data_IF_660916365419
#
_entry.id   IF_660916365419
#
_cell.length_a   1.000
_cell.length_b   1.000
_cell.length_c   1.000
_cell.angle_alpha   90.00
_cell.angle_beta   90.00
_cell.angle_gamma   90.00
#
_symmetry.space_group_name_H-M   'P 1'
#
loop_
_entity.id
_entity.type
_entity.pdbx_description
1 polymer ?
#
# COMPACT_ATOMS: atom_id res chain seq x y z
N UNK A 1 -7.27 26.18 -19.27
CA UNK A 1 -8.03 26.04 -19.72
C UNK A 1 -9.49 26.60 -18.79
N UNK A 2 -9.46 26.50 -17.48
CA UNK A 2 -10.55 26.86 -17.04
C UNK A 2 -11.12 28.58 -17.00
N UNK A 3 -9.65 28.90 -16.72
CA UNK A 3 -9.15 30.36 -16.79
C UNK A 3 -9.49 30.96 -17.98
N UNK A 4 -8.87 30.51 -18.96
CA UNK A 4 -9.59 30.94 -20.47
C UNK A 4 -10.76 30.72 -20.75
N UNK A 5 -11.48 29.92 -20.25
CA UNK A 5 -13.41 30.04 -20.84
C UNK A 5 -14.13 30.53 -18.98
N UNK A 6 -13.60 31.00 -18.43
CA UNK A 6 -13.82 32.35 -17.45
C UNK A 6 -14.77 31.13 -16.72
N UNK A 7 -14.60 29.68 -16.54
CA UNK A 7 -15.36 29.36 -15.24
C UNK A 7 -15.08 29.44 -13.68
N UNK A 8 -16.00 29.50 -12.99
CA UNK A 8 -16.16 29.79 -11.83
C UNK A 8 -15.49 28.88 -10.62
N UNK A 9 -14.71 27.58 -11.46
CA UNK A 9 -14.12 26.59 -10.56
C UNK A 9 -12.54 27.09 -11.13
N UNK A 10 -12.24 28.34 -11.83
CA UNK A 10 -10.92 27.87 -12.37
C UNK A 10 -9.91 28.51 -11.12
N UNK A 11 -10.15 28.96 -10.11
CA UNK A 11 -9.24 29.23 -8.81
C UNK A 11 -9.74 28.37 -7.49
N UNK A 12 -10.70 27.37 -7.63
CA UNK A 12 -11.30 26.42 -7.13
C UNK A 12 -9.72 25.57 -6.41
N UNK A 13 -9.46 25.67 -5.45
CA UNK A 13 -8.05 24.70 -5.24
C UNK A 13 -8.35 23.64 -5.33
N UNK A 14 -7.59 22.67 -5.37
CA UNK A 14 -7.43 20.79 -5.92
C UNK A 14 -8.04 20.35 -4.36
N UNK A 15 -8.86 19.68 -4.36
CA UNK A 15 -9.90 18.48 -3.75
C UNK A 15 -8.44 17.74 -2.84
N UNK A 16 -7.79 18.05 -1.64
CA UNK A 16 -6.46 17.47 -1.45
C UNK A 16 -6.95 16.46 -0.22
N UNK A 17 -8.52 16.15 0.16
CA UNK A 17 -8.85 15.55 1.02
C UNK A 17 -10.20 14.78 0.52
N UNK A 18 -10.12 13.36 1.50
CA UNK A 18 -11.44 12.66 1.46
C UNK A 18 -12.46 13.38 1.35
N UNK A 19 -13.67 13.52 0.26
CA UNK A 19 -14.27 14.08 0.43
C UNK A 19 -15.98 14.41 1.39
N UNK A 20 -15.75 12.70 2.02
CA UNK A 20 -16.25 12.41 2.96
C UNK A 20 -16.09 12.84 4.55
N UNK A 21 -14.31 13.33 4.83
CA UNK A 21 -13.92 13.68 6.41
C UNK A 21 -13.64 14.96 6.03
N UNK A 22 -14.48 16.05 6.38
CA UNK A 22 -14.79 17.23 6.06
C UNK A 22 -13.76 18.59 7.02
N UNK A 23 -13.43 17.64 7.75
CA UNK A 23 -12.52 17.72 9.18
C UNK A 23 -11.06 17.81 8.81
N UNK A 24 -10.66 16.71 7.46
CA UNK A 24 -9.88 16.29 7.45
C UNK A 24 -8.94 15.26 8.78
N UNK A 25 -9.44 15.34 9.77
CA UNK A 25 -9.15 14.10 10.47
C UNK A 25 -9.21 13.04 10.57
N UNK A 26 -8.96 12.44 9.63
CA UNK A 26 -9.01 10.54 8.97
C UNK A 26 -9.03 9.96 10.39
N UNK A 27 -7.96 9.89 11.25
CA UNK A 27 -7.73 9.33 12.36
C UNK A 27 -9.19 9.61 13.74
N UNK A 28 -9.95 10.68 13.77
CA UNK A 28 -11.23 10.41 14.31
C UNK A 28 -12.05 9.95 13.59
N UNK A 29 -12.52 10.21 11.93
CA UNK A 29 -13.21 9.51 11.89
C UNK A 29 -13.00 7.87 11.81
N UNK A 30 -11.28 7.02 11.76
CA UNK A 30 -11.90 5.61 11.88
C UNK A 30 -11.64 5.67 13.08
N UNK A 31 -11.97 6.33 14.41
CA UNK A 31 -12.31 6.15 15.80
C UNK A 31 -13.70 5.81 16.25
N UNK A 32 -14.61 6.91 14.99
CA UNK A 32 -15.55 6.63 15.46
C UNK A 32 -16.30 5.23 14.82
N UNK A 33 -15.61 5.13 13.85
CA UNK A 33 -16.03 3.81 13.00
C UNK A 33 -15.76 2.73 12.61
N UNK A 34 -14.63 2.40 13.15
CA UNK A 34 -13.79 1.19 13.67
C UNK A 34 -13.90 0.45 14.90
N UNK A 35 -14.80 -0.46 15.29
CA UNK A 35 -14.29 -1.35 16.31
C UNK A 35 -12.90 -2.00 16.78
N UNK A 36 -12.33 -1.84 17.45
CA UNK A 36 -10.93 -2.41 17.58
C UNK A 36 -9.63 -1.94 16.81
N UNK A 37 -9.88 -0.90 15.86
CA UNK A 37 -8.75 -1.01 15.25
C UNK A 37 -7.75 0.23 16.48
N UNK A 38 -8.10 0.39 17.41
CA UNK A 38 -7.08 1.16 18.52
C UNK A 38 -7.20 1.00 19.74
N UNK A 39 -6.86 -0.64 20.11
CA UNK A 39 -6.05 -1.15 20.59
C UNK A 39 -4.72 -0.82 21.15
N UNK A 40 -4.41 -0.38 22.20
CA UNK A 40 -2.51 -0.07 22.34
C UNK A 40 -2.09 -1.70 22.14
N UNK A 41 -1.27 -2.25 20.97
CA UNK A 41 -0.65 -3.11 20.78
C UNK A 41 1.33 -2.43 21.01
N UNK A 42 1.88 -3.27 20.63
CA UNK A 42 3.33 -3.44 20.88
C UNK A 42 3.81 -3.22 18.95
N UNK A 43 5.50 -2.17 19.45
CA UNK A 43 6.24 -1.51 18.09
C UNK A 43 7.26 -3.21 18.46
N UNK A 44 7.17 -3.85 17.51
CA UNK A 44 8.95 -4.55 17.79
C UNK A 44 9.56 -4.75 16.28
N UNK A 45 11.04 -5.09 16.37
CA UNK A 45 11.98 -5.16 15.15
C UNK A 45 11.76 -6.38 14.42
N UNK A 46 12.24 -6.46 13.39
CA UNK A 46 12.07 -8.15 12.63
C UNK A 46 12.20 -9.16 13.01
N UNK A 47 13.46 -8.78 14.05
CA UNK A 47 14.39 -9.84 15.03
C UNK A 47 13.28 -10.04 16.29
N UNK A 48 12.11 -9.64 16.33
CA UNK A 48 11.37 -9.57 17.81
C UNK A 48 11.37 -8.43 19.05
N UNK A 49 12.78 -7.74 18.62
CA UNK A 49 12.85 -6.76 19.59
C UNK A 49 11.81 -6.03 19.88
N UNK A 50 11.44 -5.79 21.06
CA UNK A 50 10.54 -4.88 21.21
C UNK A 50 11.14 -3.05 21.60
N UNK A 51 10.44 -2.24 21.14
CA UNK A 51 10.86 -0.79 20.95
C UNK A 51 9.85 0.17 21.41
N UNK A 52 8.29 -0.50 21.94
CA UNK A 52 7.26 0.58 22.63
C UNK A 52 6.31 -0.08 22.44
N UNK A 53 4.83 1.12 22.21
CA UNK A 53 4.04 0.76 21.90
C UNK A 53 2.95 1.87 21.17
N UNK A 54 2.09 1.18 20.47
CA UNK A 54 1.06 1.99 19.60
C UNK A 54 -0.07 2.24 19.93
N UNK A 55 -0.69 3.52 19.88
CA UNK A 55 -2.36 3.60 19.92
C UNK A 55 -3.32 3.06 19.26
N UNK A 56 -3.09 2.06 18.41
CA UNK A 56 -3.83 1.19 17.26
C UNK A 56 -2.96 1.31 16.00
N UNK A 57 -3.36 0.06 15.35
CA UNK A 57 -3.13 -0.21 14.06
C UNK A 57 -3.53 0.54 12.88
N UNK A 58 -4.95 1.34 13.20
CA UNK A 58 -4.90 2.20 12.29
C UNK A 58 -4.31 3.28 11.81
N UNK A 59 -3.38 3.69 12.65
CA UNK A 59 -2.13 4.58 12.50
C UNK A 59 -1.34 4.51 11.66
N UNK A 60 -0.86 3.23 11.22
CA UNK A 60 0.54 2.66 10.65
C UNK A 60 0.11 2.13 9.16
N UNK A 61 0.95 2.49 8.08
CA UNK A 61 1.36 2.19 7.03
C UNK A 61 2.07 1.38 6.42
N UNK A 62 2.22 0.44 5.82
CA UNK A 62 3.05 -0.41 5.33
C UNK A 62 4.13 0.41 4.57
N UNK A 63 5.69 0.48 4.44
CA UNK A 63 6.45 1.66 4.10
C UNK A 63 6.09 3.16 5.38
N UNK A 64 5.98 3.12 5.85
CA UNK A 64 5.68 4.50 6.65
C UNK A 64 6.44 4.54 7.77
N UNK A 65 7.91 5.86 7.59
CA UNK A 65 9.18 6.05 7.91
C UNK A 65 8.75 7.55 8.91
N UNK A 66 7.76 8.23 9.22
CA UNK A 66 7.73 9.27 9.75
C UNK A 66 6.38 9.04 11.10
N UNK A 67 6.68 9.46 12.42
CA UNK A 67 5.64 9.41 13.09
C UNK A 67 5.40 8.25 13.82
N UNK A 68 6.15 7.40 13.68
CA UNK A 68 6.11 5.67 13.98
C UNK A 68 6.02 5.60 15.47
N UNK A 69 6.43 6.93 16.44
CA UNK A 69 6.39 7.03 17.79
C UNK A 69 7.73 6.49 18.51
N UNK A 70 8.53 5.71 18.08
CA UNK A 70 9.74 5.23 18.40
C UNK A 70 10.96 6.33 18.58
N UNK A 71 11.11 6.33 19.70
CA UNK A 71 12.66 7.40 20.12
C UNK A 71 13.74 6.16 19.65
N UNK A 72 14.73 7.07 18.47
CA UNK A 72 15.95 6.26 18.67
C UNK A 72 16.12 5.13 19.33
N UNK A 73 16.99 4.06 18.88
CA UNK A 73 17.31 3.34 20.04
C UNK A 73 18.51 3.84 20.49
N UNK A 74 18.41 4.02 21.97
CA UNK A 74 19.65 4.01 22.77
C UNK A 74 20.63 3.24 22.61
N UNK A 75 22.47 3.61 21.71
CA UNK A 75 23.38 2.38 21.62
C UNK A 75 23.78 2.13 20.41
N UNK A 76 22.90 2.07 19.67
CA UNK A 76 23.20 2.11 18.31
C UNK A 76 24.15 3.10 17.57
N UNK A 77 25.15 3.17 17.19
CA UNK A 77 25.95 4.40 16.65
C UNK A 77 25.51 4.82 14.58
N UNK A 78 24.35 4.11 14.62
CA UNK A 78 23.67 3.89 12.93
C UNK A 78 22.47 4.40 13.54
N UNK A 79 22.28 5.82 12.88
CA UNK A 79 21.22 6.20 12.40
C UNK A 79 20.19 5.78 11.40
N UNK A 80 20.13 4.42 11.09
CA UNK A 80 19.12 3.85 10.04
C UNK A 80 18.12 3.70 9.89
N UNK A 81 17.13 4.68 9.74
CA UNK A 81 15.87 5.04 9.98
C UNK A 81 14.85 3.56 9.76
N UNK A 82 14.29 3.42 10.46
CA UNK A 82 12.77 2.46 10.69
C UNK A 82 11.87 2.62 9.90
N UNK A 83 11.35 1.47 9.33
CA UNK A 83 10.14 1.81 8.62
C UNK A 83 8.96 0.88 9.00
N UNK A 84 7.66 0.70 8.73
CA UNK A 84 6.81 0.02 9.01
C UNK A 84 7.05 -1.02 8.14
N UNK A 85 7.56 -2.25 8.30
CA UNK A 85 7.74 -3.27 7.03
C UNK A 85 6.75 -4.40 7.10
N UNK A 86 5.63 -4.49 8.42
CA UNK A 86 4.53 -5.39 8.69
C UNK A 86 3.73 -4.95 9.23
N UNK A 87 2.46 -5.30 9.33
CA UNK A 87 1.29 -5.04 10.39
C UNK A 87 0.73 -6.39 10.89
N UNK A 88 0.93 -7.10 12.27
CA UNK A 88 0.26 -8.26 12.21
C UNK A 88 -0.97 -8.00 13.06
N UNK A 89 -1.74 -7.95 12.28
CA UNK A 89 -3.37 -8.04 12.79
C UNK A 89 -4.06 -8.58 13.81
N UNK A 90 -3.30 -10.18 14.00
CA UNK A 90 -4.26 -11.31 14.78
C UNK A 90 -3.49 -10.78 15.95
N UNK A 91 -2.26 -10.55 16.57
CA UNK A 91 -1.38 -10.39 17.50
C UNK A 91 -0.75 -8.39 17.91
N UNK A 92 -1.81 -8.17 17.24
CA UNK A 92 -2.06 -6.82 17.65
C UNK A 92 -0.62 -5.75 17.54
N UNK A 93 0.43 -6.31 16.42
CA UNK A 93 1.40 -5.58 16.29
C UNK A 93 1.98 -5.25 15.18
N UNK A 94 2.83 -4.08 15.06
CA UNK A 94 3.24 -3.24 14.55
C UNK A 94 4.87 -3.76 14.05
N UNK A 95 5.26 -4.18 12.97
CA UNK A 95 6.36 -4.73 12.84
C UNK A 95 7.20 -3.74 12.18
N UNK A 96 8.52 -2.99 12.58
CA UNK A 96 9.21 -2.07 11.96
C UNK A 96 10.86 -3.06 11.78
N UNK A 97 11.44 -2.17 10.60
CA UNK A 97 13.06 -2.66 9.95
C UNK A 97 13.37 -1.94 9.13
N UNK A 98 14.66 -2.27 8.56
CA UNK A 98 15.23 -1.55 7.71
C UNK A 98 14.56 -1.46 6.33
N UNK A 99 15.38 -0.21 5.25
CA UNK A 99 14.08 -0.12 3.99
C UNK A 99 14.48 -1.20 3.12
N UNK A 100 15.34 -2.44 3.60
CA UNK A 100 15.47 -3.28 2.32
C UNK A 100 14.71 -4.35 2.84
N UNK A 101 14.46 -4.23 4.03
CA UNK A 101 13.20 -5.45 4.16
C UNK A 101 11.49 -5.18 3.65
N UNK A 102 11.34 -4.03 3.30
CA UNK A 102 10.13 -3.71 2.11
C UNK A 102 10.22 -4.62 0.61
N UNK A 103 11.25 -4.58 0.26
CA UNK A 103 11.41 -4.92 -0.92
C UNK A 103 10.60 -6.09 -1.12
N UNK A 104 10.01 -6.05 -2.60
CA UNK A 104 9.10 -7.24 -2.81
C UNK A 104 8.86 -7.26 -4.16
N UNK A 105 9.30 -8.88 -4.48
CA UNK A 105 9.42 -9.12 -6.39
C UNK A 105 8.18 -9.13 -6.59
N UNK A 106 7.18 -10.29 -5.48
CA UNK A 106 5.97 -11.07 -5.93
C UNK A 106 4.86 -10.08 -5.17
N UNK A 107 3.81 -9.80 -5.82
CA UNK A 107 2.50 -9.15 -5.63
C UNK A 107 1.65 -9.58 -6.00
N UNK A 108 0.35 -10.17 -4.54
CA UNK A 108 -0.14 -11.28 -4.75
C UNK A 108 -1.55 -10.67 -4.61
N UNK A 109 -2.92 -10.89 -6.01
CA UNK A 109 -4.07 -10.33 -5.92
C UNK A 109 -5.14 -10.97 -5.97
N UNK A 110 -6.39 -10.15 -5.69
CA UNK A 110 -7.43 -10.50 -5.46
C UNK A 110 -8.73 -9.89 -6.28
N UNK A 111 -9.76 -10.05 -6.74
CA UNK A 111 -10.61 -9.66 -7.34
C UNK A 111 -10.04 -8.69 -8.64
N UNK A 112 -9.62 -9.81 -9.31
CA UNK A 112 -8.94 -9.44 -10.86
C UNK A 112 -10.23 -9.17 -11.64
N UNK A 113 -9.48 -8.17 -12.19
CA UNK A 113 -10.64 -7.49 -13.53
C UNK A 113 -9.68 -6.77 -14.70
N UNK A 114 -10.42 -7.34 -15.73
CA UNK A 114 -9.55 -7.05 -16.95
C UNK A 114 -10.71 -6.23 -18.33
N UNK A 115 -10.22 -5.30 -18.97
CA UNK A 115 -11.07 -4.75 -19.87
C UNK A 115 -11.96 -5.18 -20.58
N UNK A 116 -11.01 -6.11 -21.20
CA UNK A 116 -11.63 -7.53 -21.94
C UNK A 116 -12.48 -8.68 -21.61
N UNK A 117 -13.06 -7.98 -19.95
CA UNK A 117 -14.48 -8.81 -19.68
C UNK A 117 -13.21 -10.36 -19.07
N UNK A 118 -13.05 -10.87 -20.09
CA UNK A 118 -12.04 -12.46 -19.77
C UNK A 118 -10.71 -12.47 -18.66
N UNK A 119 -10.53 -13.73 -17.84
CA UNK A 119 -9.06 -13.72 -17.33
C UNK A 119 -8.26 -14.47 -18.02
N UNK A 120 -7.04 -14.11 -18.88
CA UNK A 120 -6.17 -14.42 -19.29
C UNK A 120 -5.80 -15.67 -18.68
N UNK A 121 -5.99 -16.95 -19.55
CA UNK A 121 -5.35 -18.40 -19.10
C UNK A 121 -3.41 -18.45 -18.94
N UNK A 122 -3.18 -17.69 -19.43
CA UNK A 122 -1.47 -17.71 -19.67
C UNK A 122 -1.03 -16.85 -19.53
N UNK A 123 0.39 -16.94 -18.22
CA UNK A 123 1.33 -16.30 -17.72
C UNK A 123 1.22 -14.51 -19.35
N UNK A 124 1.58 -13.30 -18.77
CA UNK A 124 1.27 -12.30 -19.82
C UNK A 124 2.54 -11.26 -19.25
N UNK A 125 2.97 -11.00 -20.14
CA UNK A 125 4.06 -9.83 -19.80
C UNK A 125 3.24 -8.26 -19.46
N UNK A 126 3.24 -7.46 -18.76
CA UNK A 126 2.50 -5.99 -18.72
C UNK A 126 3.60 -4.85 -17.50
N UNK A 127 3.32 -4.13 -17.74
CA UNK A 127 3.65 -2.78 -17.04
C UNK A 127 3.01 -2.38 -16.14
N UNK A 128 3.71 -2.36 -14.41
CA UNK A 128 3.07 -2.56 -13.12
C UNK A 128 2.47 -1.47 -12.54
N UNK A 129 1.75 -0.83 -12.23
CA UNK A 129 1.72 0.65 -11.46
C UNK A 129 0.59 -0.05 -9.88
N UNK A 130 1.42 0.44 -9.05
CA UNK A 130 0.87 -0.17 -7.61
C UNK A 130 0.68 1.37 -7.00
N UNK A 131 1.07 2.69 -7.41
CA UNK A 131 0.12 3.82 -6.22
C UNK A 131 0.41 4.64 -7.71
N UNK A 132 -0.42 5.81 -7.49
CA UNK A 132 -0.32 6.95 -8.69
C UNK A 132 0.95 7.73 -8.86
N UNK A 133 2.11 7.79 -7.78
CA UNK A 133 3.05 8.66 -7.96
C UNK A 133 4.23 7.71 -8.36
N UNK A 134 4.40 6.08 -8.28
CA UNK A 134 5.23 5.50 -8.81
C UNK A 134 5.60 5.65 -10.17
N UNK A 135 6.77 4.95 -10.72
CA UNK A 135 7.19 5.00 -11.89
C UNK A 135 6.65 3.33 -12.46
N UNK A 136 5.96 2.92 -13.73
CA UNK A 136 6.00 1.82 -14.23
C UNK A 136 6.97 0.93 -13.86
N UNK A 137 7.07 -0.50 -13.60
CA UNK A 137 7.37 -1.60 -13.77
C UNK A 137 7.03 -2.30 -14.57
N UNK A 138 8.16 -3.50 -15.45
CA UNK A 138 7.80 -4.22 -15.93
C UNK A 138 7.63 -5.62 -14.85
N UNK A 139 6.63 -6.20 -15.14
CA UNK A 139 6.58 -7.56 -14.36
C UNK A 139 5.64 -8.98 -15.85
N UNK A 140 5.65 -9.78 -14.78
CA UNK A 140 4.89 -11.02 -15.48
C UNK A 140 3.56 -11.02 -14.87
N UNK A 141 2.40 -11.21 -15.09
CA UNK A 141 1.24 -11.68 -14.40
C UNK A 141 0.75 -13.21 -14.70
N UNK A 142 0.52 -13.73 -13.89
CA UNK A 142 -0.13 -15.19 -13.56
C UNK A 142 -1.55 -15.42 -13.12
N UNK A 143 -2.37 -15.99 -13.55
CA UNK A 143 -4.01 -16.18 -12.93
C UNK A 143 -3.21 -17.38 -11.81
N UNK A 144 -3.32 -17.32 -10.33
CA UNK A 144 -3.24 -18.31 -9.68
C UNK A 144 -4.34 -19.57 -9.38
N UNK A 145 -5.52 -19.01 -9.49
CA UNK A 145 -6.86 -19.28 -9.32
C UNK A 145 -7.73 -18.23 -10.19
N UNK A 146 -8.41 -19.38 -11.08
CA UNK A 146 -9.36 -18.77 -11.47
C UNK A 146 -10.70 -18.83 -10.93
N UNK A 147 -11.09 -19.60 -10.37
CA UNK A 147 -12.28 -19.76 -9.25
C UNK A 147 -12.55 -18.97 -8.49
N UNK A 148 -11.54 -18.54 -7.70
CA UNK A 148 -11.35 -17.68 -6.60
C UNK A 148 -10.63 -16.02 -7.16
N UNK A 149 -10.86 -16.18 -8.84
CA UNK A 149 -10.42 -14.91 -8.99
C UNK A 149 -8.93 -14.09 -8.75
N UNK A 150 -8.04 -14.82 -8.27
CA UNK A 150 -6.65 -14.55 -7.49
C UNK A 150 -5.52 -14.86 -8.64
N UNK A 151 -3.91 -13.75 -8.31
CA UNK A 151 -3.18 -13.90 -9.48
C UNK A 151 -1.58 -13.02 -8.24
N UNK A 152 -0.77 -13.79 -9.30
CA UNK A 152 0.44 -12.97 -8.76
C UNK A 152 0.82 -12.46 -9.87
N UNK A 153 1.75 -11.32 -9.46
CA UNK A 153 2.34 -10.78 -10.71
C UNK A 153 3.93 -10.39 -10.08
N UNK A 154 4.86 -10.70 -10.86
CA UNK A 154 5.94 -11.12 -10.56
C UNK A 154 6.90 -10.00 -11.34
N UNK A 155 7.48 -9.50 -10.72
CA UNK A 155 8.28 -7.90 -10.99
C UNK A 155 9.61 -8.33 -10.92
N UNK A 156 10.18 -7.25 -12.22
CA UNK A 156 11.47 -7.37 -12.86
C UNK A 156 12.70 -6.73 -12.11
N UNK A 157 12.24 -6.10 -11.03
CA UNK A 157 12.67 -4.77 -10.31
C UNK A 157 12.19 -5.22 -8.77
N UNK A 158 12.61 -5.47 -7.63
CA UNK A 158 11.75 -5.18 -6.43
C UNK A 158 10.83 -3.96 -6.28
N UNK A 159 9.72 -3.78 -5.93
CA UNK A 159 9.08 -2.34 -5.20
C UNK A 159 9.27 -2.35 -4.09
N UNK A 160 9.33 -1.22 -3.36
CA UNK A 160 9.10 -0.85 -1.77
C UNK A 160 7.67 0.12 -1.04
N UNK A 161 7.18 -0.56 0.17
CA UNK A 161 5.85 -0.34 0.70
C UNK A 161 4.90 -1.00 -0.44
N UNK A 162 4.78 -2.00 -0.93
CA UNK A 162 3.66 -3.00 -1.56
C UNK A 162 2.75 -3.09 -0.19
N UNK A 163 1.72 -2.54 -0.27
CA UNK A 163 0.57 -2.71 1.08
C UNK A 163 -0.35 -3.35 0.70
N UNK A 164 -0.91 -4.15 1.29
CA UNK A 164 -2.67 -4.50 0.71
C UNK A 164 -3.43 -3.79 0.90
N UNK A 165 -4.49 -4.01 0.24
CA UNK A 165 -6.02 -3.06 -0.18
C UNK A 165 -5.62 -1.78 -1.24
N UNK A 166 -4.06 -2.02 -1.98
CA UNK A 166 -3.84 -0.82 -2.77
C UNK A 166 -3.91 -1.32 -4.21
N UNK A 167 -5.01 -0.51 -5.25
CA UNK A 167 -5.15 -1.19 -6.33
C UNK A 167 -2.83 -1.64 -7.61
N UNK A 168 -3.42 -2.75 -7.74
CA UNK A 168 -2.26 -2.98 -8.74
C UNK A 168 -2.62 -3.35 -10.54
N UNK A 169 -2.63 -2.13 -11.03
CA UNK A 169 -2.92 -1.78 -12.80
C UNK A 169 -1.70 -2.41 -13.89
N UNK A 170 -2.07 -2.73 -14.80
CA UNK A 170 -1.78 -3.73 -15.89
C UNK A 170 -1.85 -2.64 -16.96
N UNK A 171 -0.67 -2.73 -17.41
CA UNK A 171 -0.99 -1.38 -18.60
C UNK A 171 0.16 -2.21 -20.18
N UNK A 172 -0.24 -2.33 -21.21
CA UNK A 172 0.27 -3.05 -22.63
C UNK A 172 1.37 -1.75 -22.84
N UNK A 173 2.29 -2.78 -23.81
CA UNK A 173 3.08 -1.89 -24.37
C UNK A 173 3.01 -0.04 -24.73
N UNK A 174 1.88 -0.18 -25.32
CA UNK A 174 1.53 1.10 -25.51
C UNK A 174 0.86 2.10 -24.53
N UNK A 175 1.10 1.29 -23.06
CA UNK A 175 0.56 2.31 -22.04
C UNK A 175 -1.05 2.18 -22.28
N UNK A 176 -1.64 1.17 -22.39
CA UNK A 176 -3.34 1.39 -22.38
C UNK A 176 -3.39 0.14 -21.44
N UNK A 177 -4.65 0.47 -20.42
CA UNK A 177 -4.67 -0.48 -19.10
C UNK A 177 -5.63 -1.51 -19.83
N UNK A 178 -5.20 -2.38 -19.54
CA UNK A 178 -5.63 -3.69 -19.55
C UNK A 178 -6.42 -4.36 -18.49
N UNK A 179 -6.39 -4.35 -17.13
CA UNK A 179 -6.49 -4.90 -16.06
C UNK A 179 -5.83 -4.56 -14.99
N UNK A 180 -6.32 -5.29 -13.93
CA UNK A 180 -5.56 -5.02 -12.42
C UNK A 180 -6.62 -5.80 -11.29
N UNK A 181 -6.24 -5.81 -10.37
CA UNK A 181 -6.44 -6.68 -8.72
C UNK A 181 -6.25 -5.36 -7.59
N UNK A 182 -7.01 -6.16 -6.68
CA UNK A 182 -6.46 -5.59 -5.21
C UNK A 182 -5.18 -6.40 -4.63
N UNK A 183 -4.33 -5.38 -4.26
CA UNK A 183 -3.20 -6.21 -3.33
C UNK A 183 -3.85 -7.03 -2.57
N UNK A 184 -3.30 -8.40 -2.29
CA UNK A 184 -3.62 -8.80 -1.09
C UNK A 184 -2.73 -9.13 0.28
N UNK A 185 -2.90 -9.33 1.56
CA UNK A 185 -1.48 -9.99 2.11
C UNK A 185 -1.10 -11.48 1.46
N UNK A 186 -0.04 -11.78 1.29
CA UNK A 186 0.80 -12.78 1.05
C UNK A 186 0.07 -14.15 2.67
N UNK A 187 -0.14 -14.54 1.66
CA UNK A 187 -0.92 -15.94 2.40
C UNK A 187 0.31 -16.61 3.67
#
# INVERSE_FOLDING_TARGET
LAKFFSLDVADKPDSQDICFIPDGNYRDFLKKNSTGSFKQGVIETVDGTSLGFHDGLANYTIGQRKGIGIGGIKGQNEHRPFYVVDINLKNNKVIVGPKDKLKKYFIYLKDLNFCSGDLPIKPFKATIKIRSGMSLVNGEVRISDLNKNLGVVELSKPEYGVAPGQACVFYDRKKKMIGGGWISASE
#
